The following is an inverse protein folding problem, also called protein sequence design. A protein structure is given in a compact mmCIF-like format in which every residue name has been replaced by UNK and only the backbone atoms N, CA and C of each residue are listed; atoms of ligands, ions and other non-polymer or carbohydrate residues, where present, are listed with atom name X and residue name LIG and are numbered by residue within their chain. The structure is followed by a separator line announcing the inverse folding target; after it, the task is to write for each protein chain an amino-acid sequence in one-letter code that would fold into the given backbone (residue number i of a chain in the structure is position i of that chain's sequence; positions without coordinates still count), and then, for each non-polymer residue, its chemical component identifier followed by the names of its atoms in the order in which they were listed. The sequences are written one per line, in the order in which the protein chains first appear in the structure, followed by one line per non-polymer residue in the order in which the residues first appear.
data_IF_906244894854
#
_entry.id   IF_906244894854
#
_cell.length_a   1.000
_cell.length_b   1.000
_cell.length_c   1.000
_cell.angle_alpha   90.00
_cell.angle_beta   90.00
_cell.angle_gamma   90.00
#
_symmetry.space_group_name_H-M   'P 1'
#
loop_
_entity.id
_entity.type
_entity.pdbx_description
1 polymer ?
#
# COMPACT_ATOMS: atom_id res chain seq x y z
N UNK A 1 5.92 2.34 12.47
CA UNK A 1 6.15 0.98 13.12
C UNK A 1 7.39 0.64 13.79
N UNK A 2 7.52 -0.58 14.50
CA UNK A 2 8.71 -0.80 15.43
C UNK A 2 9.86 -1.25 14.23
N UNK A 3 9.68 -1.35 12.68
CA UNK A 3 10.84 -1.27 11.49
C UNK A 3 10.85 -0.09 10.76
N UNK A 4 10.50 1.16 12.10
CA UNK A 4 10.77 2.14 10.88
C UNK A 4 11.53 2.95 11.44
N UNK A 5 12.59 3.94 11.13
CA UNK A 5 13.72 5.01 11.68
C UNK A 5 12.28 6.08 11.48
N UNK A 6 12.34 7.34 12.64
CA UNK A 6 11.48 8.80 12.38
C UNK A 6 11.69 9.30 11.80
N UNK A 7 12.99 9.36 10.67
CA UNK A 7 12.89 9.90 9.38
C UNK A 7 12.25 8.98 8.23
N UNK A 8 11.91 7.69 8.20
CA UNK A 8 10.60 7.03 7.61
C UNK A 8 9.46 7.49 7.51
N UNK A 9 8.95 7.06 8.83
CA UNK A 9 7.42 7.61 9.15
C UNK A 9 7.46 8.96 9.09
N UNK A 10 8.20 9.93 9.05
CA UNK A 10 8.16 11.29 8.62
C UNK A 10 7.73 11.83 6.88
N UNK A 11 8.43 10.73 6.32
CA UNK A 11 8.59 11.68 5.03
C UNK A 11 7.77 10.33 4.35
N UNK A 12 7.48 9.20 4.59
CA UNK A 12 6.97 7.90 3.73
C UNK A 12 5.26 8.19 4.09
N UNK A 13 4.77 6.71 3.38
CA UNK A 13 3.35 6.96 3.79
C UNK A 13 2.41 5.97 4.64
N UNK A 14 1.25 6.18 4.96
CA UNK A 14 0.86 4.78 5.60
C UNK A 14 0.64 3.51 4.64
N UNK A 15 0.37 3.54 3.55
CA UNK A 15 0.59 2.45 3.00
C UNK A 15 2.22 1.78 3.17
N UNK A 16 2.83 2.72 2.44
CA UNK A 16 4.41 1.71 2.78
C UNK A 16 4.28 1.47 4.14
N UNK A 17 4.13 2.32 4.97
CA UNK A 17 4.45 1.95 6.59
C UNK A 17 3.75 0.27 6.71
N UNK A 18 2.81 0.02 6.49
CA UNK A 18 1.69 -1.27 6.46
C UNK A 18 2.74 -2.20 5.58
N UNK A 19 3.06 -1.99 4.84
CA UNK A 19 4.20 -2.90 3.50
C UNK A 19 5.63 -2.90 4.53
N UNK A 20 5.79 -2.43 5.02
CA UNK A 20 7.19 -2.41 5.55
C UNK A 20 7.04 -2.91 7.13
N UNK A 21 5.72 -3.32 7.44
CA UNK A 21 5.26 -4.02 8.66
C UNK A 21 5.62 -5.45 8.40
N UNK A 22 4.60 -5.44 7.06
CA UNK A 22 4.34 -6.97 6.54
C UNK A 22 5.09 -7.46 5.97
N UNK A 23 6.17 -7.13 5.24
CA UNK A 23 7.13 -7.43 4.78
C UNK A 23 8.14 -8.20 5.46
N UNK A 24 8.44 -7.57 6.57
CA UNK A 24 9.71 -7.82 7.71
C UNK A 24 9.29 -8.79 8.90
N UNK A 25 7.56 -8.81 8.78
CA UNK A 25 6.58 -9.90 9.43
C UNK A 25 6.93 -11.76 8.54
N UNK A 26 6.73 -11.55 7.50
CA UNK A 26 6.67 -12.33 6.22
C UNK A 26 8.29 -12.99 6.10
N UNK A 27 9.08 -11.96 6.21
CA UNK A 27 10.54 -12.50 6.56
C UNK A 27 10.61 -13.09 7.29
N UNK A 28 10.66 -12.60 8.87
CA UNK A 28 10.53 -13.75 9.96
C UNK A 28 9.85 -14.85 10.02
N UNK A 29 8.52 -14.95 9.61
CA UNK A 29 7.71 -16.19 9.24
C UNK A 29 8.44 -17.30 8.52
N UNK A 30 9.20 -16.46 7.58
CA UNK A 30 9.59 -17.60 6.36
C UNK A 30 11.30 -18.21 6.99
N UNK A 31 10.99 -18.02 8.55
CA UNK A 31 12.72 -17.64 9.12
C UNK A 31 13.98 -17.60 8.19
N UNK A 32 13.74 -16.24 7.38
CA UNK A 32 14.75 -15.57 6.78
C UNK A 32 15.44 -14.41 7.35
N UNK A 33 16.39 -14.59 7.53
CA UNK A 33 17.73 -13.01 7.67
C UNK A 33 18.05 -12.65 6.72
N UNK A 34 17.72 -11.08 6.37
CA UNK A 34 17.90 -10.39 5.12
C UNK A 34 19.91 -10.14 5.35
N UNK A 35 20.31 -10.53 6.70
CA UNK A 35 22.19 -10.56 6.19
C UNK A 35 22.44 -11.63 5.48
N UNK A 36 22.42 -13.01 5.53
CA UNK A 36 22.47 -13.94 4.59
C UNK A 36 21.86 -14.13 3.07
N UNK A 37 20.74 -12.93 2.58
CA UNK A 37 20.82 -12.97 1.59
C UNK A 37 21.29 -11.90 0.65
N UNK A 38 21.13 -11.92 -0.39
CA UNK A 38 21.98 -11.20 -1.60
C UNK A 38 20.58 -10.14 -2.16
N UNK A 39 20.99 -8.96 -1.27
CA UNK A 39 19.65 -8.09 -1.88
C UNK A 39 19.46 -7.60 -3.11
N UNK A 40 20.62 -8.05 -4.18
CA UNK A 40 19.98 -7.47 -5.80
C UNK A 40 18.95 -8.73 -6.22
N UNK A 41 18.95 -10.23 -5.32
CA UNK A 41 17.76 -10.70 -5.98
C UNK A 41 16.94 -10.84 -4.90
N UNK A 42 16.74 -10.24 -4.56
CA UNK A 42 15.47 -10.11 -3.91
C UNK A 42 14.04 -9.52 -4.66
N UNK A 43 13.20 -10.10 -5.30
CA UNK A 43 12.15 -9.08 -6.03
C UNK A 43 10.82 -8.48 -5.09
N UNK A 44 10.59 -7.75 -5.37
CA UNK A 44 9.48 -6.67 -4.57
C UNK A 44 8.33 -6.37 -5.42
N UNK A 45 6.92 -7.12 -5.67
CA UNK A 45 5.80 -7.42 -5.79
C UNK A 45 4.79 -7.14 -5.56
N UNK A 46 4.65 -5.38 -5.91
CA UNK A 46 3.28 -4.87 -4.97
C UNK A 46 1.65 -4.76 -6.05
N UNK A 47 1.05 -5.69 -5.83
CA UNK A 47 -0.65 -4.84 -6.19
C UNK A 47 -0.81 -3.93 -5.12
N UNK A 48 -1.42 -2.73 -5.77
CA UNK A 48 -1.82 -1.53 -5.42
C UNK A 48 -3.04 -0.97 -6.86
N UNK A 49 -4.18 -0.67 -5.79
CA UNK A 49 -5.23 -0.32 -6.77
C UNK A 49 -5.35 1.12 -7.14
N UNK A 50 -4.89 1.75 -6.50
CA UNK A 50 -4.85 3.20 -5.86
C UNK A 50 -4.02 3.79 -4.45
N UNK A 51 -2.61 4.67 -5.08
CA UNK A 51 -2.27 5.29 -3.98
C UNK A 51 -2.31 6.75 -3.93
N UNK A 52 -1.71 7.91 -3.27
CA UNK A 52 -1.57 9.08 -3.06
C UNK A 52 -3.03 10.00 -2.96
N UNK A 53 -4.34 9.12 -3.10
CA UNK A 53 -5.02 9.93 -2.81
C UNK A 53 -5.33 10.73 -1.46
N UNK A 54 -5.15 9.58 0.14
CA UNK A 54 -5.37 10.23 1.12
C UNK A 54 -4.15 11.43 1.33
N UNK A 55 -3.05 11.27 0.79
CA UNK A 55 -1.62 12.35 0.77
C UNK A 55 -2.38 13.67 -0.13
N UNK A 56 -2.73 13.37 -1.22
CA UNK A 56 -3.59 15.04 -2.38
C UNK A 56 -4.68 15.41 -1.07
N UNK A 57 -5.64 14.52 -0.86
CA UNK A 57 -6.81 15.14 -0.20
C UNK A 57 -6.50 16.07 0.88
N UNK A 58 -5.04 15.75 1.68
CA UNK A 58 -4.59 16.29 2.89
C UNK A 58 -4.08 17.98 2.63
N UNK A 59 -3.37 17.58 1.24
CA UNK A 59 -2.82 18.58 0.73
C UNK A 59 -3.69 19.99 0.36
N UNK A 60 -4.35 19.37 -0.65
CA UNK A 60 -5.45 20.27 -1.05
C UNK A 60 -6.73 20.74 0.08
N UNK A 61 -7.27 20.30 1.32
CA UNK A 61 -7.72 20.67 2.55
C UNK A 61 -6.71 22.08 2.91
N UNK A 62 -5.19 21.73 3.06
CA UNK A 62 -4.38 22.82 3.72
C UNK A 62 -4.66 23.92 2.84
N UNK A 63 -4.80 23.72 1.43
CA UNK A 63 -4.97 24.79 0.67
C UNK A 63 -6.34 25.79 0.27
N UNK A 64 -6.93 25.16 1.18
CA UNK A 64 -8.08 25.83 1.24
C UNK A 64 -8.46 27.06 2.68
N UNK A 65 -7.36 26.25 3.29
CA UNK A 65 -7.23 27.26 4.39
C UNK A 65 -6.45 28.13 4.12
N UNK A 66 -5.47 27.92 3.37
CA UNK A 66 -4.44 29.11 3.09
C UNK A 66 -4.29 29.31 1.80
N UNK A 67 -5.27 29.86 1.06
CA UNK A 67 -5.66 30.01 -0.35
C UNK A 67 -4.42 30.80 -1.17
N UNK A 68 -4.44 32.15 -0.26
CA UNK A 68 -3.63 33.41 -0.59
C UNK A 68 -2.04 33.28 -0.74
N UNK A 69 -1.86 31.82 0.17
CA UNK A 69 -0.32 31.53 0.22
C UNK A 69 0.06 29.90 -0.49
N UNK A 70 -0.45 29.38 -0.86
CA UNK A 70 -0.66 27.88 -1.37
C UNK A 70 0.22 27.34 -1.40
N UNK A 71 1.13 28.02 -2.01
CA UNK A 71 2.42 27.17 -2.53
C UNK A 71 3.33 26.99 -1.28
N UNK A 72 3.17 27.84 -0.47
CA UNK A 72 4.11 27.68 0.85
C UNK A 72 3.62 26.17 1.45
N UNK A 73 2.47 25.86 1.73
CA UNK A 73 2.20 24.84 2.72
C UNK A 73 2.06 23.59 1.80
N UNK A 74 2.22 23.25 0.65
CA UNK A 74 1.93 22.09 -0.08
C UNK A 74 3.77 21.55 0.42
N UNK A 75 3.54 20.25 0.72
CA UNK A 75 4.69 19.50 1.08
C UNK A 75 5.59 18.94 -0.22
N UNK A 76 6.76 19.56 -0.03
CA UNK A 76 7.76 19.37 -1.15
C UNK A 76 7.66 17.49 -0.71
N UNK A 77 7.43 16.90 -0.26
CA UNK A 77 7.00 15.28 -0.29
C UNK A 77 5.79 14.71 -0.99
N UNK A 78 5.24 15.54 -1.29
CA UNK A 78 3.91 15.23 -2.06
C UNK A 78 4.08 14.22 -3.48
N UNK A 79 4.92 14.80 -4.34
CA UNK A 79 5.43 14.11 -5.38
C UNK A 79 6.00 12.32 -4.92
N UNK A 80 6.52 12.15 -4.61
CA UNK A 80 7.02 10.96 -3.94
C UNK A 80 6.34 9.88 -2.98
N UNK A 81 5.35 10.79 -2.30
CA UNK A 81 4.20 9.95 -1.91
C UNK A 81 3.07 9.92 -2.71
N UNK A 82 3.02 10.27 -3.93
CA UNK A 82 1.98 9.87 -4.27
C UNK A 82 1.89 8.81 -5.65
N UNK A 83 2.97 9.14 -6.00
CA UNK A 83 3.10 7.93 -7.01
C UNK A 83 3.23 6.35 -6.76
N UNK A 84 2.62 5.45 -8.02
CA UNK A 84 2.08 4.35 -7.77
C UNK A 84 3.03 3.16 -6.85
N UNK A 85 4.25 3.73 -7.59
CA UNK A 85 5.03 2.25 -6.95
C UNK A 85 5.67 3.37 -5.59
N UNK A 86 5.49 3.95 -4.87
CA UNK A 86 5.72 4.34 -3.68
C UNK A 86 5.69 3.84 -2.36
N UNK A 87 4.87 2.63 -2.30
CA UNK A 87 5.02 1.74 -1.33
C UNK A 87 5.85 0.62 -1.22
N UNK A 88 6.36 0.20 -2.49
CA UNK A 88 7.01 -0.99 -2.98
C UNK A 88 8.38 0.07 -2.39
N UNK A 89 8.71 0.88 -2.90
CA UNK A 89 9.82 1.78 -2.92
C UNK A 89 10.17 2.11 -1.52
N UNK A 90 8.88 2.13 -0.84
CA UNK A 90 9.59 2.05 0.56
C UNK A 90 9.62 1.07 1.15
N UNK A 91 9.18 -0.05 1.12
CA UNK A 91 9.79 -1.34 1.22
C UNK A 91 10.97 -1.90 0.99
N UNK A 92 12.05 -1.30 0.06
CA UNK A 92 13.36 -1.43 -0.99
C UNK A 92 13.90 -1.22 0.51
N UNK A 93 13.64 0.37 0.06
CA UNK A 93 14.57 1.25 1.10
C UNK A 93 14.62 1.11 2.24
N UNK A 94 13.67 0.89 2.95
CA UNK A 94 13.63 0.10 4.38
C UNK A 94 14.32 -1.14 4.71
N UNK A 95 14.55 -2.13 3.65
CA UNK A 95 15.12 -3.40 4.07
C UNK A 95 16.25 -3.90 3.09
N UNK A 96 17.00 -2.22 2.31
CA UNK A 96 18.06 -2.27 1.63
C UNK A 96 18.26 -3.06 0.30
N UNK A 97 16.94 -3.45 -0.40
CA UNK A 97 16.93 -4.44 -1.15
C UNK A 97 17.17 -3.57 -2.66
N UNK A 98 18.04 -4.38 -3.71
CA UNK A 98 18.26 -3.74 -4.86
C UNK A 98 17.94 -4.83 -5.84
N UNK A 99 17.33 -5.60 -5.71
CA UNK A 99 16.42 -6.57 -6.81
C UNK A 99 15.41 -5.73 -7.38
N UNK A 100 15.08 -5.98 -8.77
CA UNK A 100 13.33 -5.57 -9.17
C UNK A 100 12.52 -5.49 -8.24
N UNK A 101 11.84 -4.38 -8.41
CA UNK A 101 10.32 -4.46 -7.80
C UNK A 101 9.77 -3.22 -8.81
N UNK A 102 8.10 -3.76 -8.79
CA UNK A 102 7.38 -3.32 -9.40
C UNK A 102 5.87 -3.34 -8.58
N UNK A 103 4.87 -2.13 -9.39
CA UNK A 103 3.52 -2.32 -8.44
C UNK A 103 2.93 -2.27 -9.76
N UNK A 104 1.70 -3.27 -9.42
CA UNK A 104 0.80 -3.89 -10.15
C UNK A 104 -0.39 -3.53 -9.97
N UNK A 105 -1.63 -2.74 -11.10
CA UNK A 105 -2.80 -2.23 -11.02
C UNK A 105 -3.31 -3.29 -11.50
N UNK A 106 -4.57 -3.66 -10.57
CA UNK A 106 -5.54 -4.96 -11.22
C UNK A 106 -6.75 -4.95 -10.13
N UNK A 107 -6.89 -3.43 -10.17
CA UNK A 107 -8.09 -3.02 -9.33
C UNK A 107 -8.19 -3.74 -8.06
N UNK A 108 -9.66 -4.56 -7.46
CA UNK A 108 -9.55 -5.78 -6.23
C UNK A 108 -8.44 -6.67 -6.47
N UNK A 109 -8.30 -7.53 -7.88
CA UNK A 109 -7.51 -8.05 -7.83
C UNK A 109 -6.13 -8.44 -7.79
N UNK A 110 -5.81 -6.63 -7.21
CA UNK A 110 -3.97 -6.43 -7.37
C UNK A 110 -3.26 -7.05 -6.92
N UNK A 111 -3.87 -7.34 -5.25
CA UNK A 111 -2.83 -8.05 -4.69
C UNK A 111 -2.66 -9.84 -4.93
N UNK A 112 -3.31 -10.34 -5.65
CA UNK A 112 -3.34 -11.66 -5.99
C UNK A 112 -2.61 -11.21 -7.35
N UNK A 113 -2.39 -10.26 -8.28
CA UNK A 113 -1.35 -9.91 -9.62
C UNK A 113 -0.38 -9.63 -8.97
N UNK A 114 0.07 -9.30 -7.80
CA UNK A 114 1.73 -8.85 -7.37
C UNK A 114 2.11 -10.60 -6.87
N UNK A 115 1.04 -11.34 -6.18
CA UNK A 115 2.18 -12.56 -5.96
C UNK A 115 2.22 -13.38 -7.15
N UNK A 116 1.33 -13.81 -8.77
CA UNK A 116 1.27 -14.23 -9.53
C UNK A 116 2.67 -13.45 -10.54
N UNK A 117 2.88 -12.10 -10.43
CA UNK A 117 3.87 -11.60 -10.75
C UNK A 117 5.38 -12.45 -10.09
N UNK A 118 4.97 -12.07 -8.62
CA UNK A 118 6.08 -12.82 -7.74
C UNK A 118 6.43 -14.09 -7.93
N UNK A 119 5.66 -14.80 -8.63
CA UNK A 119 5.69 -16.36 -8.96
C UNK A 119 6.58 -16.49 -10.52
N UNK A 120 5.99 -15.65 -11.52
CA UNK A 120 6.58 -15.54 -12.44
C UNK A 120 7.75 -15.03 -12.85
N UNK A 121 8.26 -14.39 -12.00
CA UNK A 121 10.00 -13.43 -11.84
C UNK A 121 10.66 -14.96 -10.82
N UNK A 122 10.14 -15.47 -10.17
CA UNK A 122 10.95 -16.81 -9.84
C UNK A 122 11.14 -17.86 -10.72
N UNK A 123 10.25 -17.82 -11.16
CA UNK A 123 10.24 -19.20 -12.36
C UNK A 123 10.99 -18.87 -13.70
N UNK A 124 11.33 -17.20 -13.85
CA UNK A 124 12.29 -16.43 -14.73
C UNK A 124 14.22 -16.23 -14.27
N UNK A 125 13.59 -16.55 -13.31
CA UNK A 125 15.54 -16.39 -12.45
C UNK A 125 15.96 -15.07 -12.51
N UNK A 126 15.19 -13.88 -12.41
CA UNK A 126 15.13 -12.97 -12.41
C UNK A 126 15.69 -12.59 -11.13
N UNK A 127 14.93 -13.42 -9.93
CA UNK A 127 15.12 -13.15 -8.16
C UNK A 127 15.04 -14.51 -7.58
N UNK A 128 16.09 -14.42 -6.59
CA UNK A 128 15.94 -15.98 -5.71
C UNK A 128 14.94 -15.93 -4.88
N UNK A 129 13.89 -14.48 -3.98
CA UNK A 129 13.32 -14.92 -3.11
C UNK A 129 12.41 -13.45 -3.58
N UNK A 130 11.19 -13.80 -3.78
CA UNK A 130 9.91 -12.61 -4.01
C UNK A 130 9.27 -12.32 -2.78
N UNK A 131 9.33 -11.27 -2.42
CA UNK A 131 7.82 -10.17 -1.69
C UNK A 131 7.26 -9.76 -2.28
N UNK A 132 6.31 -10.82 -2.11
CA UNK A 132 4.85 -10.38 -3.33
C UNK A 132 3.52 -10.16 -2.52
N UNK A 133 2.87 -9.63 -2.56
CA UNK A 133 1.53 -9.12 -2.41
C UNK A 133 0.43 -7.88 -2.57
N UNK A 134 -0.74 -7.34 -1.79
CA UNK A 134 -0.98 -6.05 -1.59
C UNK A 134 -0.94 -5.69 -0.73
N UNK A 135 -0.91 -3.68 -0.67
CA UNK A 135 -1.51 -2.89 -0.16
C UNK A 135 -2.27 -1.68 -0.41
N UNK A 136 -3.29 -1.45 0.49
CA UNK A 136 -4.17 -0.49 0.36
C UNK A 136 -4.04 0.45 1.40
N UNK A 137 -4.73 1.81 1.50
CA UNK A 137 -5.40 2.64 2.47
C UNK A 137 -6.22 3.46 1.93
N UNK A 138 -7.39 2.80 1.63
CA UNK A 138 -8.78 3.66 0.97
C UNK A 138 -9.37 4.09 2.17
N UNK A 139 -9.15 3.83 3.63
CA UNK A 139 -10.08 4.05 4.64
C UNK A 139 -10.30 5.76 4.96
N UNK A 140 -8.99 6.30 4.69
CA UNK A 140 -8.72 7.59 4.51
C UNK A 140 -9.43 8.67 3.62
N UNK A 141 -9.14 7.91 2.34
CA UNK A 141 -9.63 8.88 1.34
C UNK A 141 -11.12 9.29 1.21
N UNK A 142 -11.67 10.25 1.01
CA UNK A 142 -13.00 10.69 1.61
C UNK A 142 -13.43 10.08 0.42
N UNK A 143 -12.71 10.57 -0.89
CA UNK A 143 -13.32 10.23 -2.39
C UNK A 143 -14.05 9.17 -2.64
N UNK A 144 -12.79 8.29 -1.75
CA UNK A 144 -12.75 6.44 -2.49
C UNK A 144 -14.47 6.24 -1.41
N UNK A 145 -14.59 6.81 -0.26
CA UNK A 145 -15.55 6.26 0.42
C UNK A 145 -16.87 6.90 0.28
N UNK A 146 -16.66 8.13 -0.38
CA UNK A 146 -17.76 9.05 -0.80
C UNK A 146 -18.52 8.34 -2.10
N UNK A 147 -17.52 8.11 -2.62
CA UNK A 147 -18.03 7.09 -4.12
C UNK A 147 -18.76 5.85 -3.72
N UNK A 148 -17.95 4.70 -3.00
CA UNK A 148 -19.04 3.50 -2.66
C UNK A 148 -20.28 4.00 -1.71
N UNK A 149 -20.40 5.18 -0.90
CA UNK A 149 -21.61 5.45 -0.12
C UNK A 149 -22.78 6.45 -1.29
N UNK A 150 -22.37 7.02 -2.18
CA UNK A 150 -22.94 7.55 -3.32
C UNK A 150 -23.49 6.46 -4.14
N UNK A 151 -22.84 4.89 -4.63
CA UNK A 151 -23.43 3.56 -5.21
C UNK A 151 -24.47 2.92 -4.00
N UNK A 152 -24.18 3.63 -3.06
CA UNK A 152 -24.97 2.23 -2.14
C UNK A 152 -24.03 1.03 -1.91
N UNK A 153 -22.99 0.96 -2.65
CA UNK A 153 -22.59 -0.39 -2.32
C UNK A 153 -21.50 -0.81 -0.96
N UNK A 154 -21.41 0.23 0.16
CA UNK A 154 -21.18 -0.22 1.59
C UNK A 154 -22.17 -0.81 2.30
N UNK A 155 -21.40 -1.75 2.65
CA UNK A 155 -21.73 -2.36 3.96
C UNK A 155 -22.91 -2.27 4.92
N UNK A 156 -24.15 -2.29 5.63
CA UNK A 156 -24.71 -2.30 6.98
C UNK A 156 -24.54 -3.16 7.57
N UNK A 157 -24.40 -3.37 8.81
CA UNK A 157 -24.60 -4.11 10.08
C UNK A 157 -24.26 -3.36 11.20
N UNK A 158 -25.80 -3.91 11.96
CA UNK A 158 -26.13 -3.20 13.91
C UNK A 158 -24.84 -3.80 14.50
N UNK A 159 -24.09 -5.17 14.10
CA UNK A 159 -22.79 -5.41 14.46
C UNK A 159 -21.56 -5.18 13.56
N UNK A 160 -20.60 -4.56 13.53
CA UNK A 160 -19.63 -3.62 12.56
C UNK A 160 -18.97 -5.08 12.54
N UNK A 161 -18.74 -6.35 13.47
CA UNK A 161 -17.88 -6.87 13.41
C UNK A 161 -18.33 -8.25 12.42
N UNK A 162 -19.77 -8.06 11.76
CA UNK A 162 -20.40 -8.76 10.87
C UNK A 162 -21.15 -8.23 9.53
N UNK A 163 -20.31 -7.25 9.58
CA UNK A 163 -20.73 -6.21 8.35
C UNK A 163 -19.40 -6.94 7.12
N UNK A 164 -18.47 -7.08 7.33
CA UNK A 164 -17.37 -7.97 6.12
C UNK A 164 -18.32 -9.54 6.41
N UNK A 165 -18.90 -10.36 5.46
CA UNK A 165 -19.04 -11.42 5.38
C UNK A 165 -18.94 -11.62 3.57
N UNK A 166 -18.05 -11.78 3.15
CA UNK A 166 -17.95 -12.18 1.41
C UNK A 166 -18.18 -13.73 1.52
N UNK A 167 -18.61 -14.04 0.14
CA UNK A 167 -19.59 -15.02 0.25
C UNK A 167 -20.76 -15.81 0.57
N UNK A 168 -21.20 -14.99 1.83
CA UNK A 168 -22.43 -15.02 2.54
C UNK A 168 -23.61 -14.42 1.91
N UNK A 169 -24.99 -15.22 2.10
CA UNK A 169 -25.84 -15.21 1.30
C UNK A 169 -26.60 -13.72 2.16
N UNK A 170 -26.29 -13.61 2.96
CA UNK A 170 -26.59 -12.34 3.74
C UNK A 170 -25.84 -10.85 3.41
N UNK A 171 -25.18 -10.92 2.54
CA UNK A 171 -23.84 -10.21 2.84
C UNK A 171 -24.48 -8.90 1.95
N UNK A 172 -24.47 -7.25 2.13
CA UNK A 172 -25.21 -6.16 1.56
C UNK A 172 -24.22 -5.55 0.96
N UNK A 173 -22.77 -5.62 1.25
CA UNK A 173 -22.18 -4.36 0.81
C UNK A 173 -20.33 -4.62 0.88
N UNK A 174 -19.48 -4.02 0.73
CA UNK A 174 -17.98 -3.64 0.71
C UNK A 174 -17.99 -3.34 1.82
N UNK A 175 -17.22 -3.71 3.26
CA UNK A 175 -16.16 -2.48 3.94
C UNK A 175 -14.89 -2.25 3.57
N UNK A 176 -15.15 -0.41 3.63
CA UNK A 176 -13.55 -0.35 3.06
C UNK A 176 -12.71 -0.43 4.40
N UNK A 177 -11.48 -0.29 4.04
CA UNK A 177 -10.37 -0.75 4.98
C UNK A 177 -8.64 0.25 4.04
#
# INVERSE_FOLDING_TARGET
TKYQKRKEVRVGTRAGGIGIFCAHEALLNAGLELGDLNPSRIGTYLGITEHGNVETETEVCQLFDHYEEEVKYWSHHHNPRTVANNPAGEITVNLGLTGPHYTIGAACAAGNAGIIQGVQMLRLGECDLALAGGVSESIRAYGIFAGFKSQGALATHEDPTQASRPFDRARNGIVVS
#
